data_IF_366579853042
#
_entry.id   IF_366579853042
#
_cell.length_a   1.000
_cell.length_b   1.000
_cell.length_c   1.000
_cell.angle_alpha   90.00
_cell.angle_beta   90.00
_cell.angle_gamma   90.00
#
_symmetry.space_group_name_H-M   'P 1'
#
loop_
_entity.id
_entity.type
_entity.pdbx_description
1 polymer ?
#
# COMPACT_ATOMS: atom_id res chain seq x y z
N UNK A 1 9.48 -5.07 -11.24
CA UNK A 1 9.21 -5.81 -12.44
C UNK A 1 9.11 -4.75 -13.67
N UNK A 2 9.94 -4.49 -14.28
CA UNK A 2 9.89 -3.07 -15.76
C UNK A 2 9.60 -3.24 -16.69
N UNK A 3 9.52 -4.46 -17.02
CA UNK A 3 8.94 -4.72 -18.69
C UNK A 3 6.91 -4.82 -18.93
N UNK A 4 6.87 -3.38 -19.64
CA UNK A 4 5.24 -3.57 -20.11
C UNK A 4 5.25 -4.09 -21.17
N UNK A 5 5.98 -4.62 -21.96
CA UNK A 5 5.76 -6.00 -23.09
C UNK A 5 5.09 -6.72 -22.59
N UNK A 6 4.54 -7.31 -24.03
CA UNK A 6 4.08 -8.90 -24.07
C UNK A 6 4.35 -9.65 -22.83
N UNK A 7 3.61 -10.75 -22.24
CA UNK A 7 4.02 -11.83 -21.51
C UNK A 7 5.09 -12.89 -22.28
N UNK A 8 4.91 -12.89 -23.48
CA UNK A 8 5.67 -13.40 -24.39
C UNK A 8 7.11 -12.75 -24.76
N UNK A 9 7.20 -11.57 -24.32
CA UNK A 9 8.73 -11.02 -24.35
C UNK A 9 9.07 -10.53 -23.19
N UNK A 10 8.40 -11.04 -21.71
CA UNK A 10 9.28 -10.89 -20.93
C UNK A 10 8.64 -9.82 -19.76
N UNK A 11 7.85 -9.32 -20.47
CA UNK A 11 6.14 -8.38 -19.48
C UNK A 11 5.66 -9.61 -18.69
N UNK A 12 4.31 -8.62 -18.37
CA UNK A 12 3.57 -9.39 -17.57
C UNK A 12 2.29 -8.44 -17.62
N UNK A 13 1.01 -8.83 -17.38
CA UNK A 13 -0.23 -8.41 -16.98
C UNK A 13 -0.44 -8.26 -15.69
N UNK A 14 -0.13 -9.40 -14.56
CA UNK A 14 -0.60 -9.52 -13.18
C UNK A 14 0.64 -9.83 -12.48
N UNK A 15 0.30 -8.88 -11.41
CA UNK A 15 1.39 -9.54 -10.39
C UNK A 15 0.84 -9.43 -9.04
N UNK A 16 0.81 -10.49 -7.91
CA UNK A 16 0.80 -10.40 -6.74
C UNK A 16 1.71 -9.63 -6.21
N UNK A 17 1.31 -8.95 -4.91
CA UNK A 17 2.91 -8.12 -3.87
C UNK A 17 2.06 -7.98 -2.94
N UNK A 18 2.29 -7.66 -1.58
CA UNK A 18 2.28 -7.45 -0.48
C UNK A 18 2.26 -5.95 -0.25
N UNK A 19 0.85 -5.48 0.67
CA UNK A 19 1.43 -3.89 0.78
C UNK A 19 1.30 -3.64 2.31
N UNK A 20 2.34 -3.81 2.94
CA UNK A 20 2.87 -3.89 4.77
C UNK A 20 1.55 -2.40 5.51
N UNK A 21 1.63 -2.75 6.55
CA UNK A 21 0.90 -1.95 7.03
C UNK A 21 1.93 -0.91 8.02
N UNK A 22 2.51 -0.62 7.01
CA UNK A 22 3.52 0.26 7.71
C UNK A 22 2.73 2.04 7.94
N UNK A 23 3.53 2.77 8.53
CA UNK A 23 3.03 4.53 8.43
C UNK A 23 2.77 4.94 6.91
N UNK A 24 3.44 5.13 6.12
CA UNK A 24 2.94 5.69 4.95
C UNK A 24 1.75 5.54 4.07
N UNK A 25 1.41 3.65 4.46
CA UNK A 25 0.14 3.24 3.34
C UNK A 25 -1.09 3.06 4.61
N UNK A 26 -0.85 4.07 5.51
CA UNK A 26 -2.34 4.17 6.07
C UNK A 26 -3.03 5.21 5.87
N UNK A 27 -2.59 6.00 4.85
CA UNK A 27 -3.03 7.41 4.08
C UNK A 27 -3.32 7.77 2.75
N UNK A 28 -3.62 8.41 2.22
CA UNK A 28 -3.80 8.49 0.73
C UNK A 28 -2.06 9.23 0.08
N UNK A 29 -1.52 9.79 0.71
CA UNK A 29 -0.28 10.21 0.35
C UNK A 29 0.63 9.33 0.11
N UNK A 30 1.28 8.59 1.39
CA UNK A 30 2.32 7.57 0.71
C UNK A 30 1.80 5.79 0.94
N UNK A 31 0.46 5.99 0.72
CA UNK A 31 0.31 4.84 -0.26
C UNK A 31 0.77 4.54 -1.69
N UNK A 32 1.62 3.68 -1.99
CA UNK A 32 1.91 3.08 -3.01
C UNK A 32 1.05 3.25 -4.51
N UNK A 33 0.33 2.05 -3.79
CA UNK A 33 -0.62 1.21 -4.66
C UNK A 33 -2.00 2.14 -5.13
N UNK A 34 -2.34 3.10 -4.26
CA UNK A 34 -3.14 3.82 -5.18
C UNK A 34 -3.07 5.29 -5.71
N UNK A 35 -1.30 5.28 -6.36
CA UNK A 35 -1.01 6.36 -7.22
C UNK A 35 -1.09 5.59 -8.73
N UNK A 36 -1.77 6.38 -9.38
CA UNK A 36 -2.33 6.28 -10.60
C UNK A 36 -1.20 7.73 -11.90
N UNK A 37 -0.23 8.13 -11.54
CA UNK A 37 -0.05 8.92 -12.81
C UNK A 37 0.35 8.44 -13.87
N UNK A 38 0.51 7.42 -13.93
CA UNK A 38 1.10 6.47 -14.85
C UNK A 38 2.80 6.65 -14.76
N UNK A 39 3.14 6.81 -13.86
CA UNK A 39 4.86 6.60 -13.50
C UNK A 39 4.90 5.45 -12.18
N UNK A 40 5.38 4.47 -12.63
CA UNK A 40 5.70 3.04 -11.83
C UNK A 40 5.20 3.31 -10.79
N UNK A 41 3.99 3.19 -10.28
CA UNK A 41 3.07 3.08 -8.97
C UNK A 41 3.15 1.30 -8.77
N UNK A 42 4.31 0.97 -7.99
CA UNK A 42 4.34 -0.44 -7.39
C UNK A 42 4.55 -1.38 -8.55
N UNK A 43 5.30 -1.45 -9.22
CA UNK A 43 5.65 -2.12 -10.70
C UNK A 43 3.49 -2.55 -11.25
N UNK A 44 3.25 -0.88 -11.72
CA UNK A 44 1.93 -0.81 -12.59
C UNK A 44 2.75 0.36 -13.49
N UNK A 45 1.49 0.55 -14.30
CA UNK A 45 1.33 2.05 -15.17
C UNK A 45 -0.40 2.32 -14.86
N UNK A 46 -0.96 1.94 -14.38
CA UNK A 46 -2.25 3.03 -13.58
C UNK A 46 -2.20 4.23 -13.76
N UNK A 47 -3.30 4.74 -15.14
CA UNK A 47 -3.38 6.43 -15.31
C UNK A 47 -4.96 6.97 -15.15
N UNK A 48 -4.79 7.75 -13.84
CA UNK A 48 -6.40 7.95 -13.31
C UNK A 48 -6.20 9.62 -13.42
N UNK A 49 -6.33 10.57 -13.68
CA UNK A 49 -6.45 12.17 -13.32
C UNK A 49 -7.30 12.02 -12.16
N UNK A 50 -8.49 11.48 -12.16
CA UNK A 50 -9.17 11.86 -10.87
C UNK A 50 -8.54 11.20 -9.64
N UNK A 51 -7.86 9.97 -9.62
CA UNK A 51 -7.31 9.74 -8.36
C UNK A 51 -6.23 10.69 -8.20
N UNK A 52 -5.41 10.86 -8.98
CA UNK A 52 -4.30 12.03 -8.59
C UNK A 52 -4.79 13.42 -8.17
N UNK A 53 -5.91 14.21 -8.86
CA UNK A 53 -6.57 15.03 -7.95
C UNK A 53 -7.14 14.85 -6.61
N UNK A 54 -7.68 13.75 -6.56
CA UNK A 54 -8.30 13.64 -5.16
C UNK A 54 -7.54 13.47 -3.91
N UNK A 55 -6.31 12.73 -4.44
CA UNK A 55 -4.68 13.05 -3.78
C UNK A 55 -4.13 13.78 -3.15
N UNK A 56 -4.05 14.69 -4.45
CA UNK A 56 -3.58 16.20 -4.35
C UNK A 56 -4.53 17.12 -3.37
N UNK A 57 -5.82 17.04 -3.42
CA UNK A 57 -6.86 17.67 -2.84
C UNK A 57 -6.50 16.99 -1.60
N UNK A 58 -6.72 16.00 -0.67
CA UNK A 58 -6.62 15.45 0.36
C UNK A 58 -5.38 15.78 1.26
N UNK A 59 -3.97 16.25 0.47
CA UNK A 59 -2.90 16.56 0.91
C UNK A 59 -3.31 17.92 1.27
N UNK A 60 -4.16 19.07 0.47
CA UNK A 60 -3.91 20.43 0.60
C UNK A 60 -4.64 20.99 1.65
N UNK A 61 -5.76 20.08 1.86
CA UNK A 61 -6.61 20.26 2.80
C UNK A 61 -5.81 19.84 4.42
N UNK A 62 -6.19 20.88 5.54
CA UNK A 62 -6.17 20.50 6.61
C UNK A 62 -7.25 19.98 7.73
N UNK A 63 -8.54 20.53 6.68
CA UNK A 63 -9.64 20.26 7.73
C UNK A 63 -9.68 18.68 7.83
N UNK A 64 -10.07 17.92 8.89
CA UNK A 64 -9.75 16.73 8.95
C UNK A 64 -11.44 15.85 8.41
N UNK A 65 -12.47 16.78 8.58
CA UNK A 65 -14.05 16.57 7.67
C UNK A 65 -13.61 16.51 6.24
N UNK A 66 -13.02 17.47 5.73
CA UNK A 66 -12.74 17.71 4.50
C UNK A 66 -12.02 16.28 3.76
N UNK A 67 -10.97 16.03 4.42
CA UNK A 67 -10.32 14.90 4.21
C UNK A 67 -10.96 13.39 4.30
N UNK A 68 -11.61 13.12 5.03
CA UNK A 68 -12.74 12.13 4.82
C UNK A 68 -13.77 11.99 4.33
N UNK A 69 -13.77 12.72 3.77
CA UNK A 69 -15.02 13.13 2.38
C UNK A 69 -13.94 12.88 1.18
N UNK A 70 -13.01 13.45 1.18
CA UNK A 70 -12.03 13.26 -0.26
C UNK A 70 -11.54 11.77 0.03
N UNK A 71 -11.29 10.75 0.98
CA UNK A 71 -10.80 9.63 1.26
C UNK A 71 -11.93 8.51 0.30
N UNK A 72 -13.41 9.14 1.17
CA UNK A 72 -14.75 8.22 0.44
C UNK A 72 -14.81 8.34 -0.59
N UNK A 73 -14.75 9.66 -1.59
CA UNK A 73 -14.39 9.63 -3.06
C UNK A 73 -13.16 9.05 -3.60
N UNK A 74 -12.12 9.00 -3.38
CA UNK A 74 -10.93 8.11 -4.24
C UNK A 74 -11.50 7.30 -3.67
N UNK A 75 -11.82 6.21 -2.38
CA UNK A 75 -12.66 5.13 -2.17
C UNK A 75 -13.24 4.74 -3.64
N UNK A 76 -14.44 5.57 -3.80
CA UNK A 76 -15.27 5.26 -4.64
C UNK A 76 -14.36 5.02 -6.20
N UNK A 77 -13.64 6.42 -6.47
CA UNK A 77 -12.89 6.36 -7.94
C UNK A 77 -11.74 4.71 -7.85
N UNK A 78 -11.39 4.33 -6.64
CA UNK A 78 -10.48 3.08 -6.60
C UNK A 78 -11.78 1.97 -7.38
N UNK A 79 -12.65 1.98 -7.12
CA UNK A 79 -13.69 0.57 -7.40
C UNK A 79 -13.90 0.84 -9.06
N UNK A 80 -13.86 2.25 -9.14
CA UNK A 80 -14.44 3.08 -10.84
C UNK A 80 -13.24 2.00 -11.87
N UNK A 81 -12.01 2.59 -11.17
CA UNK A 81 -10.61 2.48 -12.13
C UNK A 81 -9.66 1.15 -11.87
N UNK A 82 -10.40 0.64 -11.22
CA UNK A 82 -9.69 -0.82 -10.26
C UNK A 82 -7.85 -0.70 -10.68
N UNK A 83 -6.95 0.01 -9.84
CA UNK A 83 -5.71 0.00 -10.48
C UNK A 83 -4.79 -1.48 -9.94
N UNK A 84 -5.48 -1.80 -8.54
CA UNK A 84 -5.05 -3.39 -7.96
C UNK A 84 -6.63 -3.51 -7.73
N UNK A 85 -6.50 -4.84 -7.11
CA UNK A 85 -7.78 -6.03 -6.38
C UNK A 85 -7.27 -6.37 -5.25
N UNK A 86 -7.84 -5.64 -3.89
CA UNK A 86 -7.47 -6.49 -3.06
C UNK A 86 -8.17 -7.54 -2.79
N UNK A 87 -6.98 -8.48 -2.20
CA UNK A 87 -7.40 -9.92 -2.06
C UNK A 87 -7.60 -10.10 -0.58
N UNK A 88 -7.18 -9.44 0.52
CA UNK A 88 -7.43 -9.41 2.04
C UNK A 88 -6.54 -8.96 2.64
N UNK A 89 -6.76 -9.17 4.06
CA UNK A 89 -5.40 -8.92 4.80
C UNK A 89 -5.31 -10.02 5.65
N UNK A 90 -3.26 -10.59 5.96
CA UNK A 90 -3.13 -11.57 6.53
C UNK A 90 -2.30 -10.86 7.84
N UNK A 91 -2.30 -11.87 8.80
CA UNK A 91 -1.22 -11.81 10.21
C UNK A 91 -0.13 -12.62 10.10
N UNK A 92 1.20 -11.95 9.95
CA UNK A 92 2.30 -12.28 10.25
C UNK A 92 2.42 -12.73 11.58
N UNK A 93 2.25 -13.98 11.43
CA UNK A 93 3.11 -15.32 12.66
C UNK A 93 4.71 -15.44 12.62
N UNK A 94 5.09 -14.93 13.85
CA UNK A 94 6.52 -14.83 14.15
C UNK A 94 6.81 -15.71 15.25
N UNK A 95 7.48 -16.60 15.20
CA UNK A 95 8.44 -17.54 15.70
C UNK A 95 9.72 -17.48 16.51
N UNK A 96 9.82 -17.26 17.42
CA UNK A 96 10.71 -17.49 18.43
C UNK A 96 11.25 -18.44 19.41
N UNK A 97 12.76 -18.68 20.20
CA UNK A 97 12.82 -19.75 21.33
C UNK A 97 12.37 -18.84 22.53
N UNK A 98 11.85 -19.97 22.86
CA UNK A 98 11.37 -19.77 24.58
C UNK A 98 12.34 -19.17 25.09
N UNK A 99 13.73 -18.63 24.99
CA UNK A 99 14.71 -18.32 25.97
C UNK A 99 15.05 -16.73 25.62
N UNK A 100 13.90 -16.40 24.65
CA UNK A 100 14.20 -15.07 24.01
C UNK A 100 12.84 -14.22 24.80
N UNK A 101 12.87 -12.69 25.97
CA UNK A 101 12.19 -12.38 26.03
C UNK A 101 12.18 -10.80 25.60
N UNK A 102 11.24 -9.69 26.04
CA UNK A 102 11.52 -8.25 25.44
C UNK A 102 10.96 -8.55 24.04
N UNK A 103 10.46 -9.34 23.16
CA UNK A 103 9.65 -9.75 22.20
C UNK A 103 8.84 -8.56 21.91
N UNK A 104 8.74 -7.25 21.44
CA UNK A 104 7.75 -6.44 21.08
C UNK A 104 6.73 -6.94 20.16
N UNK A 105 5.53 -6.35 20.44
CA UNK A 105 4.41 -6.71 19.54
C UNK A 105 4.31 -6.26 17.98
N UNK A 106 3.93 -6.75 17.34
CA UNK A 106 4.27 -5.74 15.35
C UNK A 106 3.44 -6.75 14.66
N UNK A 107 3.51 -5.83 12.99
CA UNK A 107 3.21 -6.51 11.95
C UNK A 107 4.21 -7.45 11.44
N UNK A 108 5.30 -7.29 11.97
CA UNK A 108 6.39 -7.73 11.04
C UNK A 108 7.59 -8.19 12.56
N UNK A 109 8.19 -9.36 11.91
CA UNK A 109 10.01 -9.23 13.61
C UNK A 109 10.45 -8.17 13.59
N UNK A 110 10.52 -7.67 15.16
CA UNK A 110 11.37 -6.36 15.28
C UNK A 110 12.00 -7.21 16.60
N UNK A 111 13.76 -6.87 16.16
CA UNK A 111 14.59 -7.04 16.84
C UNK A 111 15.12 -6.27 18.13
N UNK A 112 13.99 -4.98 18.23
CA UNK A 112 14.65 -4.08 19.17
C UNK A 112 14.18 -4.43 20.82
N UNK A 113 15.11 -4.25 21.59
CA UNK A 113 14.82 -4.89 22.91
C UNK A 113 14.55 -5.85 23.42
N UNK A 114 14.88 -6.85 22.60
CA UNK A 114 14.97 -8.63 22.48
C UNK A 114 15.99 -9.04 23.40
N UNK A 115 16.20 -9.71 23.82
CA UNK A 115 17.32 -10.21 25.01
C UNK A 115 17.03 -12.09 25.21
N UNK A 116 18.12 -12.92 25.83
CA UNK A 116 18.05 -13.63 26.30
C UNK A 116 17.68 -14.04 27.66
N UNK A 117 16.11 -14.66 28.11
CA UNK A 117 16.17 -14.68 29.37
C UNK A 117 17.26 -14.92 30.42
#
# INVERSE_FOLDING_TARGET
>A
RNNQGPPDRGGYNMFCTLVDRSLPNVHPYGNLAIRADGKEPINGWASSPRIEELRAAWLDTADLERQKRICVDLQKQLWEDVPFIPLGEYWQATAYRKRLTDIMPGCFATFYGVRTA
#
